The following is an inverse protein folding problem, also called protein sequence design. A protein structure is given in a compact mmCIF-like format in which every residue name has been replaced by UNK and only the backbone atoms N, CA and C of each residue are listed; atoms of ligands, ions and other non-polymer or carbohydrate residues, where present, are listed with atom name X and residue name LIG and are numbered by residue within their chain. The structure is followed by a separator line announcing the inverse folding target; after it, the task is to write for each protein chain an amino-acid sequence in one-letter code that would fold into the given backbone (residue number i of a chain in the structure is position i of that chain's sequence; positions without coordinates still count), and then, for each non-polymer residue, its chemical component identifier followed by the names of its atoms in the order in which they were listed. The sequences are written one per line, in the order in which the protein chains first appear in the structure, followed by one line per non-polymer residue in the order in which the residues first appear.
data_IF_334734525884
#
_entry.id   IF_334734525884
#
_cell.length_a   1.000
_cell.length_b   1.000
_cell.length_c   1.000
_cell.angle_alpha   90.00
_cell.angle_beta   90.00
_cell.angle_gamma   90.00
#
_symmetry.space_group_name_H-M   'P 1'
#
loop_
_entity.id
_entity.type
_entity.pdbx_description
1 polymer ?
#
# COMPACT_ATOMS: atom_id res chain seq x y z
N UNK A 1 -6.15 -13.86 -34.30
CA UNK A 1 -6.00 -13.42 -32.62
C UNK A 1 -5.87 -12.40 -32.45
N UNK A 2 -6.40 -11.71 -31.32
CA UNK A 2 -5.94 -10.64 -30.79
C UNK A 2 -5.16 -10.76 -29.44
N UNK A 3 -3.98 -10.25 -29.51
CA UNK A 3 -2.74 -10.61 -28.14
C UNK A 3 -3.30 -10.55 -26.83
N UNK A 4 -2.72 -11.65 -25.77
CA UNK A 4 -2.85 -11.98 -24.90
C UNK A 4 -2.35 -10.82 -23.79
N UNK A 5 -2.80 -10.04 -22.89
CA UNK A 5 -2.18 -9.17 -22.06
C UNK A 5 -1.00 -10.01 -21.48
N UNK A 6 -1.24 -11.48 -20.62
CA UNK A 6 -0.14 -12.29 -20.16
C UNK A 6 -0.34 -13.72 -20.33
N UNK A 7 0.21 -14.33 -20.50
CA UNK A 7 0.87 -15.57 -20.78
C UNK A 7 1.39 -16.15 -19.29
N UNK A 8 1.05 -17.46 -18.65
CA UNK A 8 1.64 -17.77 -17.20
C UNK A 8 2.09 -19.42 -17.15
N UNK A 9 2.76 -19.59 -16.50
CA UNK A 9 3.30 -21.13 -16.95
C UNK A 9 3.69 -21.47 -15.50
N UNK A 10 3.38 -22.26 -14.40
CA UNK A 10 3.77 -22.94 -13.02
C UNK A 10 4.18 -24.51 -13.27
N UNK A 11 5.49 -24.33 -12.94
CA UNK A 11 6.11 -25.30 -12.84
C UNK A 11 7.12 -25.68 -11.31
N UNK A 12 5.94 -25.46 -10.77
CA UNK A 12 5.96 -26.06 -9.06
C UNK A 12 5.09 -26.62 -8.39
N UNK A 13 5.03 -27.91 -7.86
CA UNK A 13 3.92 -28.56 -7.24
C UNK A 13 3.37 -27.53 -5.74
N UNK A 14 2.25 -28.07 -5.80
CA UNK A 14 1.71 -27.75 -3.83
C UNK A 14 1.40 -26.30 -3.78
N UNK A 15 1.38 -25.27 -5.42
CA UNK A 15 0.75 -24.07 -5.14
C UNK A 15 -0.62 -23.83 -5.41
N UNK A 16 -1.78 -23.78 -3.90
CA UNK A 16 -2.74 -23.54 -3.61
C UNK A 16 -3.79 -22.46 -4.17
N UNK A 17 -3.08 -21.36 -4.12
CA UNK A 17 -3.53 -20.41 -4.62
C UNK A 17 -2.70 -19.28 -5.61
N UNK A 18 -3.41 -18.99 -6.18
CA UNK A 18 -3.11 -17.68 -7.46
C UNK A 18 -3.99 -16.42 -7.55
N UNK A 19 -3.49 -15.64 -7.67
CA UNK A 19 -4.02 -14.34 -7.78
C UNK A 19 -3.71 -13.61 -8.60
N UNK A 20 -3.93 -12.07 -9.29
CA UNK A 20 -3.73 -11.37 -9.87
C UNK A 20 -3.96 -10.06 -9.57
N UNK A 21 -3.16 -9.40 -8.72
CA UNK A 21 -3.72 -7.95 -8.44
C UNK A 21 -3.28 -7.18 -9.13
N UNK A 22 -4.31 -5.66 -9.53
CA UNK A 22 -3.96 -4.47 -10.16
C UNK A 22 -4.68 -3.17 -9.32
N UNK A 23 -4.10 -2.08 -9.83
CA UNK A 23 -4.74 -0.56 -9.31
C UNK A 23 -5.29 -0.34 -10.45
N UNK A 24 -6.83 0.13 -10.83
CA UNK A 24 -7.41 0.62 -11.76
C UNK A 24 -6.47 2.21 -12.09
N UNK A 25 -6.70 3.30 -10.82
CA UNK A 25 -6.22 4.24 -10.95
C UNK A 25 -4.94 5.02 -10.19
N UNK A 26 -3.86 3.67 -9.35
CA UNK A 26 -3.14 3.62 -8.47
C UNK A 26 -3.50 3.91 -7.20
N UNK A 27 -5.20 3.91 -6.70
CA UNK A 27 -5.48 3.26 -5.48
C UNK A 27 -5.76 2.00 -4.68
N UNK A 28 -4.23 2.27 -3.92
CA UNK A 28 -4.03 0.75 -3.20
C UNK A 28 -5.05 0.40 -2.34
N UNK A 29 -6.22 0.87 -1.93
CA UNK A 29 -7.62 0.83 -1.29
C UNK A 29 -8.45 -0.33 -2.37
N UNK A 30 -8.54 0.12 -3.52
CA UNK A 30 -9.13 -0.75 -4.43
C UNK A 30 -8.74 -1.44 -5.59
N UNK A 31 -7.90 -2.09 -4.86
CA UNK A 31 -7.76 -3.61 -5.62
C UNK A 31 -8.30 -4.25 -6.59
N UNK A 32 -8.47 -4.27 -7.94
CA UNK A 32 -9.03 -5.23 -8.45
C UNK A 32 -8.38 -6.57 -8.46
N UNK A 33 -8.10 -7.72 -7.96
CA UNK A 33 -8.16 -9.16 -7.66
C UNK A 33 -8.99 -9.99 -8.46
N UNK A 34 -7.79 -11.10 -9.26
CA UNK A 34 -8.77 -11.93 -10.16
C UNK A 34 -8.32 -13.47 -9.48
N UNK A 35 -8.80 -13.82 -9.32
CA UNK A 35 -8.43 -15.83 -9.52
C UNK A 35 -7.32 -16.19 -10.23
N UNK A 36 -6.53 -16.92 -10.62
CA UNK A 36 -5.94 -17.60 -11.86
C UNK A 36 -6.30 -19.33 -11.72
N UNK A 37 -6.74 -19.06 -12.46
CA UNK A 37 -7.31 -20.98 -13.29
C UNK A 37 -5.98 -21.22 -14.04
N UNK A 38 -5.27 -22.30 -13.32
CA UNK A 38 -4.69 -23.26 -14.37
C UNK A 38 -5.21 -24.63 -14.93
N UNK A 39 -4.86 -24.24 -16.03
CA UNK A 39 -4.68 -25.65 -16.99
C UNK A 39 -4.07 -26.58 -16.16
N UNK A 40 -4.31 -28.07 -16.74
CA UNK A 40 -3.27 -29.53 -16.26
C UNK A 40 -2.07 -29.12 -16.08
N UNK A 41 -1.76 -28.45 -16.88
CA UNK A 41 -0.27 -28.09 -17.49
C UNK A 41 0.54 -26.64 -16.49
N UNK A 42 -0.61 -26.68 -15.87
CA UNK A 42 -0.04 -25.51 -15.41
C UNK A 42 -0.07 -24.04 -16.13
N UNK A 43 -0.60 -24.24 -16.99
CA UNK A 43 -0.68 -22.95 -17.52
C UNK A 43 -1.96 -21.66 -17.03
N UNK A 44 -1.69 -20.95 -17.49
CA UNK A 44 -3.03 -19.70 -17.00
C UNK A 44 -2.79 -18.55 -18.50
N UNK A 45 -3.77 -17.50 -18.21
CA UNK A 45 -3.66 -17.00 -19.44
C UNK A 45 -4.56 -15.45 -18.79
N UNK A 46 -4.01 -14.43 -18.27
CA UNK A 46 -4.88 -12.84 -17.91
C UNK A 46 -4.67 -12.26 -19.27
N UNK A 47 -5.96 -11.80 -19.17
CA UNK A 47 -6.59 -10.90 -20.40
C UNK A 47 -7.53 -9.83 -19.81
N UNK A 48 -7.36 -9.56 -18.61
CA UNK A 48 -8.03 -8.57 -18.45
C UNK A 48 -8.44 -7.24 -19.09
N UNK A 49 -9.35 -6.64 -18.91
CA UNK A 49 -9.53 -5.28 -19.40
C UNK A 49 -8.53 -4.40 -18.74
N UNK A 50 -7.87 -3.68 -18.52
CA UNK A 50 -6.77 -3.04 -18.36
C UNK A 50 -7.24 -1.66 -18.54
N UNK A 51 -7.41 -0.29 -17.94
CA UNK A 51 -8.35 0.83 -18.06
C UNK A 51 -7.44 1.61 -18.79
N UNK A 52 -6.00 1.25 -19.00
CA UNK A 52 -4.77 2.40 -19.71
C UNK A 52 -4.35 1.92 -20.37
N UNK A 53 -3.65 2.17 -21.30
CA UNK A 53 -2.48 1.02 -22.58
C UNK A 53 -1.91 0.28 -22.03
N UNK A 54 -1.50 0.45 -20.91
CA UNK A 54 0.09 -0.33 -20.34
C UNK A 54 -0.33 0.04 -18.58
N UNK A 55 0.07 -1.37 -17.83
CA UNK A 55 0.02 -0.84 -16.40
C UNK A 55 0.84 -1.88 -15.80
N UNK A 56 1.40 -2.04 -14.58
CA UNK A 56 1.98 -2.83 -13.90
C UNK A 56 1.14 -3.97 -13.57
N UNK A 57 0.87 -4.91 -13.08
CA UNK A 57 0.56 -6.22 -12.21
C UNK A 57 1.45 -6.66 -11.04
N UNK A 58 0.67 -7.14 -10.51
CA UNK A 58 1.48 -8.09 -9.16
C UNK A 58 0.84 -9.81 -9.46
N UNK A 59 1.21 -10.98 -9.61
CA UNK A 59 1.10 -12.11 -10.12
C UNK A 59 0.79 -12.84 -8.49
N UNK A 60 0.62 -13.12 -7.65
CA UNK A 60 0.72 -13.75 -6.16
C UNK A 60 0.55 -15.03 -6.64
N UNK A 61 1.69 -15.71 -5.70
CA UNK A 61 1.27 -17.36 -5.87
C UNK A 61 1.67 -18.09 -4.69
N UNK A 62 0.81 -18.77 -3.77
CA UNK A 62 0.73 -18.46 -2.21
C UNK A 62 1.30 -17.25 -1.37
N UNK A 63 2.43 -17.34 -1.05
CA UNK A 63 2.52 -16.31 0.14
C UNK A 63 3.45 -15.13 -0.96
N UNK A 64 4.02 -15.62 -2.28
CA UNK A 64 5.82 -15.18 -2.96
C UNK A 64 4.28 -13.92 -4.01
N UNK A 65 4.99 -12.66 -4.27
CA UNK A 65 4.92 -11.92 -4.70
C UNK A 65 5.55 -11.47 -6.55
N UNK A 66 4.78 -11.44 -7.52
CA UNK A 66 6.00 -11.13 -8.88
C UNK A 66 5.36 -10.03 -9.79
N UNK A 67 6.32 -9.53 -10.05
CA UNK A 67 5.61 -8.23 -10.62
C UNK A 67 5.73 -8.38 -12.32
N UNK A 68 4.85 -8.17 -13.31
CA UNK A 68 4.68 -8.28 -14.62
C UNK A 68 4.46 -6.42 -14.89
N UNK A 69 4.91 -6.27 -15.97
CA UNK A 69 4.10 -5.10 -16.90
C UNK A 69 3.82 -5.37 -18.11
N UNK A 70 2.24 -5.04 -17.87
CA UNK A 70 1.73 -5.46 -19.56
C UNK A 70 1.08 -4.71 -20.01
N UNK A 71 0.82 -4.39 -21.45
CA UNK A 71 0.50 -3.32 -22.33
C UNK A 71 -0.47 -3.91 -23.34
N UNK A 72 -1.43 -3.82 -24.08
CA UNK A 72 -2.67 -3.93 -25.09
C UNK A 72 -2.13 -3.70 -26.20
N UNK A 73 -2.23 -5.09 -26.57
CA UNK A 73 -1.21 -5.96 -27.99
C UNK A 73 -0.19 -6.37 -28.19
N UNK A 74 0.16 -6.23 -26.71
CA UNK A 74 1.44 -7.15 -26.94
C UNK A 74 1.28 -8.47 -25.44
N UNK A 75 2.15 -9.06 -25.21
CA UNK A 75 1.95 -10.36 -24.85
C UNK A 75 3.25 -10.84 -23.67
N UNK A 76 2.89 -10.55 -22.61
CA UNK A 76 3.83 -10.57 -21.13
C UNK A 76 4.11 -12.08 -21.27
N UNK A 77 5.46 -12.60 -20.48
CA UNK A 77 4.99 -13.80 -20.34
C UNK A 77 5.71 -14.34 -18.84
N UNK A 78 5.33 -15.11 -17.94
CA UNK A 78 6.05 -15.54 -16.70
C UNK A 78 6.02 -17.01 -16.40
N UNK A 79 7.19 -17.67 -15.88
CA UNK A 79 6.85 -18.79 -15.58
C UNK A 79 7.75 -18.79 -13.86
N UNK A 80 6.77 -19.31 -13.26
CA UNK A 80 7.15 -19.83 -11.72
C UNK A 80 7.71 -20.98 -11.62
N UNK A 81 8.34 -21.20 -10.87
CA UNK A 81 9.05 -22.66 -10.78
C UNK A 81 10.08 -22.00 -8.80
N UNK A 82 10.00 -23.60 -8.35
CA UNK A 82 11.02 -23.76 -7.17
C UNK A 82 11.89 -23.56 -7.55
N UNK A 83 13.20 -22.55 -6.59
CA UNK A 83 14.57 -23.27 -6.73
C UNK A 83 15.04 -23.96 -6.07
N UNK A 84 16.51 -24.07 -6.25
CA UNK A 84 16.97 -25.31 -5.61
C UNK A 84 16.82 -25.31 -4.06
N UNK A 85 16.50 -24.38 -3.30
CA UNK A 85 16.71 -23.83 -2.09
C UNK A 85 14.93 -24.06 -1.35
N UNK A 86 14.05 -24.69 -2.51
CA UNK A 86 12.74 -24.47 -2.39
C UNK A 86 11.63 -22.81 -2.41
N UNK A 87 12.28 -21.50 -2.97
CA UNK A 87 11.78 -20.39 -3.01
C UNK A 87 10.99 -20.61 -4.06
N UNK A 88 9.64 -19.27 -4.36
CA UNK A 88 9.54 -19.41 -6.00
C UNK A 88 10.12 -18.35 -6.25
N UNK A 89 10.46 -18.70 -7.78
CA UNK A 89 11.46 -17.87 -8.47
C UNK A 89 10.75 -17.22 -9.92
N UNK A 90 10.47 -16.15 -10.62
CA UNK A 90 10.25 -16.40 -11.45
C UNK A 90 10.80 -15.90 -12.83
N UNK A 91 10.78 -16.55 -14.06
CA UNK A 91 11.63 -16.00 -15.39
C UNK A 91 10.39 -15.09 -16.23
N UNK A 92 10.91 -13.96 -16.71
CA UNK A 92 10.27 -13.25 -17.41
C UNK A 92 10.86 -13.31 -18.75
N UNK A 93 9.95 -13.34 -19.46
CA UNK A 93 10.03 -13.21 -21.18
C UNK A 93 8.93 -12.88 -21.82
N UNK A 94 9.19 -12.75 -23.43
CA UNK A 94 8.27 -12.03 -24.08
C UNK A 94 7.96 -10.59 -24.15
N UNK A 95 6.97 -9.78 -24.52
CA UNK A 95 6.98 -8.37 -24.64
C UNK A 95 7.34 -7.74 -23.40
N UNK A 96 7.80 -6.49 -23.48
CA UNK A 96 7.83 -5.31 -22.37
C UNK A 96 8.81 -6.31 -21.22
N UNK A 97 10.01 -7.11 -21.29
CA UNK A 97 10.25 -8.38 -20.53
C UNK A 97 11.49 -7.20 -19.84
N UNK A 98 11.70 -6.34 -19.91
CA UNK A 98 13.00 -5.42 -19.30
C UNK A 98 12.17 -4.55 -18.21
N UNK A 99 10.69 -3.93 -18.64
CA UNK A 99 10.23 -3.55 -17.90
C UNK A 99 9.73 -4.52 -16.71
N UNK A 100 9.26 -5.46 -17.36
CA UNK A 100 8.75 -6.54 -16.20
C UNK A 100 9.84 -7.15 -14.87
N UNK A 101 10.87 -7.16 -15.47
CA UNK A 101 12.40 -7.37 -14.68
C UNK A 101 12.37 -6.46 -13.76
N UNK A 102 12.14 -5.38 -13.83
CA UNK A 102 12.49 -3.71 -13.01
C UNK A 102 11.59 -4.27 -12.11
N UNK A 103 10.12 -4.24 -12.75
CA UNK A 103 8.91 -4.01 -11.76
C UNK A 103 8.48 -5.32 -11.19
N UNK A 104 9.11 -6.70 -11.25
CA UNK A 104 9.56 -7.59 -10.18
C UNK A 104 10.54 -7.45 -9.20
N UNK A 105 11.13 -7.10 -9.59
CA UNK A 105 12.37 -6.52 -8.98
C UNK A 105 12.21 -5.89 -7.50
N UNK A 106 11.49 -4.41 -8.47
CA UNK A 106 10.80 -3.46 -7.26
C UNK A 106 9.67 -3.98 -6.44
N UNK A 107 8.88 -4.76 -6.69
CA UNK A 107 7.22 -5.36 -5.94
C UNK A 107 8.47 -5.88 -4.89
N UNK A 108 9.41 -7.21 -4.94
CA UNK A 108 9.78 -8.02 -4.01
C UNK A 108 10.76 -7.04 -3.54
N UNK A 109 11.58 -6.10 -3.64
CA UNK A 109 11.84 -4.83 -2.64
C UNK A 109 11.47 -4.61 -1.67
N UNK A 110 10.15 -3.84 -1.98
CA UNK A 110 9.25 -3.36 -1.08
C UNK A 110 8.14 -3.85 -0.79
N UNK A 111 8.29 -5.48 -0.48
CA UNK A 111 7.11 -5.89 -0.31
C UNK A 111 7.06 -5.84 1.50
N UNK A 112 6.10 -5.13 1.72
CA UNK A 112 5.59 -4.97 3.39
C UNK A 112 6.04 -6.55 4.35
N UNK A 113 5.97 -7.49 3.88
CA UNK A 113 6.22 -8.97 4.61
C UNK A 113 8.09 -8.99 4.56
N UNK A 114 8.69 -8.26 3.59
CA UNK A 114 10.05 -8.13 4.17
C UNK A 114 10.43 -7.21 5.67
N UNK A 115 9.81 -6.69 5.68
CA UNK A 115 9.85 -5.60 6.85
C UNK A 115 9.40 -5.95 8.12
N UNK A 116 8.57 -6.56 8.37
CA UNK A 116 8.02 -7.21 9.31
C UNK A 116 7.09 -8.47 9.61
N UNK A 117 7.31 -8.69 10.62
CA UNK A 117 7.24 -10.78 10.77
C UNK A 117 6.07 -10.29 11.84
N UNK A 118 5.06 -11.52 11.62
CA UNK A 118 3.75 -11.22 12.16
C UNK A 118 4.04 -12.82 13.60
N UNK A 119 5.66 -13.39 13.31
CA UNK A 119 5.83 -14.42 14.46
C UNK A 119 7.22 -13.43 15.49
N UNK A 120 6.89 -12.63 16.58
CA UNK A 120 7.60 -11.71 16.98
C UNK A 120 9.65 -11.97 17.10
N UNK A 121 9.26 -13.91 16.97
CA UNK A 121 10.67 -14.46 17.02
C UNK A 121 11.64 -13.77 16.06
N UNK A 122 10.90 -14.25 14.59
CA UNK A 122 11.38 -14.04 13.59
C UNK A 122 11.84 -12.38 13.28
N UNK A 123 11.04 -11.54 13.71
CA UNK A 123 10.90 -10.36 13.67
C UNK A 123 12.82 -9.57 13.91
N UNK A 124 12.91 -8.54 12.96
CA UNK A 124 14.27 -8.30 13.09
C UNK A 124 14.84 -6.78 14.06
N UNK A 125 15.67 -6.21 14.07
CA UNK A 125 15.79 -5.09 14.66
C UNK A 125 15.96 -4.28 13.67
N UNK A 126 14.73 -2.54 14.31
CA UNK A 126 15.32 -1.51 12.81
C UNK A 126 16.54 -1.32 12.27
N UNK A 127 16.96 -1.78 12.87
CA UNK A 127 18.38 -1.11 12.02
C UNK A 127 18.97 -2.18 10.76
N UNK A 128 18.42 -3.98 11.37
CA UNK A 128 18.71 -4.77 10.09
C UNK A 128 17.63 -4.55 9.17
N UNK A 129 16.49 -4.00 9.41
CA UNK A 129 15.92 -3.87 8.49
C UNK A 129 15.81 -2.44 7.77
N UNK A 130 16.90 -1.24 8.37
CA UNK A 130 16.93 -0.26 7.62
C UNK A 130 18.48 -0.78 6.43
N UNK A 131 19.40 -1.70 6.77
CA UNK A 131 20.22 -2.36 5.86
C UNK A 131 19.41 -3.37 5.10
N UNK A 132 18.30 -4.12 5.51
CA UNK A 132 17.57 -4.77 4.17
C UNK A 132 17.18 -4.09 3.30
N UNK A 133 16.58 -2.60 3.63
CA UNK A 133 16.30 -1.73 2.41
C UNK A 133 17.39 -1.08 1.60
N UNK A 134 18.31 -0.90 2.23
CA UNK A 134 19.52 -0.32 1.45
C UNK A 134 19.83 -1.39 0.57
N UNK A 135 19.93 -2.17 0.75
CA UNK A 135 20.39 -3.75 -0.21
C UNK A 135 19.81 -4.12 -1.42
N UNK A 136 18.41 -4.12 -0.72
CA UNK A 136 16.95 -3.92 -1.90
C UNK A 136 16.66 -3.20 -2.80
N UNK A 137 17.07 -1.69 -2.47
CA UNK A 137 17.15 -0.65 -2.87
C UNK A 137 17.96 -0.66 -4.22
N UNK A 138 19.63 -1.24 -3.89
CA UNK A 138 20.84 -0.91 -4.35
C UNK A 138 20.54 -2.25 -5.41
N UNK A 139 19.97 -3.19 -5.30
CA UNK A 139 19.75 -3.98 -6.52
C UNK A 139 18.46 -3.12 -7.03
N UNK A 140 16.96 -2.79 -6.93
CA UNK A 140 16.26 -2.12 -7.77
C UNK A 140 16.71 -1.25 -8.61
N UNK A 141 18.01 -0.63 -7.97
CA UNK A 141 18.61 0.79 -9.34
C UNK A 141 19.41 0.41 -9.73
N UNK A 142 20.21 -1.00 -9.58
CA UNK A 142 20.59 -1.99 -10.67
C UNK A 142 19.70 -2.48 -11.88
N UNK A 143 18.88 -2.78 -11.45
CA UNK A 143 17.80 -3.28 -12.56
C UNK A 143 17.24 -1.83 -13.51
N UNK A 144 16.86 -0.82 -12.39
CA UNK A 144 16.46 0.63 -13.08
C UNK A 144 17.48 0.86 -14.30
N UNK A 145 18.92 1.13 -13.67
CA UNK A 145 19.91 1.21 -14.81
C UNK A 145 19.90 0.38 -16.56
N UNK A 146 19.23 -0.61 -16.44
CA UNK A 146 19.24 -1.03 -17.53
C UNK A 146 18.15 -0.76 -18.89
N UNK A 147 17.48 0.49 -17.53
CA UNK A 147 16.15 1.09 -18.40
C UNK A 147 16.81 2.56 -19.11
N UNK A 148 17.93 2.28 -18.69
CA UNK A 148 18.25 4.27 -18.97
C UNK A 148 17.90 4.19 -20.61
N UNK A 149 17.56 5.45 -20.85
CA UNK A 149 17.43 6.01 -22.14
C UNK A 149 15.64 5.26 -22.59
N UNK A 150 15.43 4.89 -21.80
CA UNK A 150 14.30 3.92 -22.50
C UNK A 150 12.68 4.91 -21.93
N UNK A 151 11.60 5.40 -22.41
CA UNK A 151 10.82 5.80 -22.40
C UNK A 151 10.17 6.20 -20.86
N UNK A 152 10.24 4.88 -20.26
CA UNK A 152 9.76 4.52 -19.12
C UNK A 152 10.37 4.58 -18.05
N UNK A 153 11.80 5.20 -18.12
CA UNK A 153 12.98 5.42 -17.23
C UNK A 153 12.13 6.26 -16.24
N UNK A 154 11.62 7.92 -16.82
CA UNK A 154 11.84 8.42 -15.34
C UNK A 154 10.16 8.04 -14.62
N UNK A 155 9.06 7.19 -15.08
CA UNK A 155 8.18 7.08 -14.51
C UNK A 155 8.67 5.65 -13.28
N UNK A 156 9.49 4.68 -13.94
CA UNK A 156 10.23 3.83 -13.07
C UNK A 156 10.95 4.55 -11.72
N UNK A 157 11.69 5.48 -11.87
CA UNK A 157 13.07 6.26 -11.16
C UNK A 157 12.37 7.02 -10.14
N UNK A 158 10.88 7.43 -10.03
CA UNK A 158 10.18 8.14 -9.45
C UNK A 158 9.25 6.94 -8.66
N UNK A 159 8.65 5.65 -9.43
CA UNK A 159 8.38 5.08 -8.63
C UNK A 159 8.93 4.23 -7.59
N UNK A 160 10.38 4.16 -7.56
CA UNK A 160 11.25 3.57 -6.99
C UNK A 160 12.09 4.05 -5.65
N UNK A 161 12.07 5.72 -5.87
CA UNK A 161 12.45 6.84 -5.15
C UNK A 161 11.31 6.94 -4.23
N UNK A 162 9.97 7.27 -4.77
CA UNK A 162 8.90 6.84 -3.76
C UNK A 162 8.42 5.72 -2.53
N UNK A 163 8.56 4.54 -2.88
CA UNK A 163 8.54 3.26 -2.52
C UNK A 163 9.74 3.32 -1.67
N UNK A 164 10.73 3.71 -1.40
CA UNK A 164 11.89 3.69 -1.15
C UNK A 164 11.75 5.05 0.32
N UNK A 165 11.26 5.44 0.11
CA UNK A 165 10.64 6.36 0.58
C UNK A 165 9.80 6.43 0.99
N UNK A 166 8.88 5.88 1.15
CA UNK A 166 7.45 5.46 2.70
C UNK A 166 8.30 4.18 2.72
N UNK A 167 8.68 3.42 2.29
CA UNK A 167 9.54 2.12 3.48
C UNK A 167 10.22 2.92 4.52
N UNK A 168 11.07 3.90 4.03
CA UNK A 168 12.27 4.50 5.11
C UNK A 168 10.92 5.25 5.92
N UNK A 169 9.99 5.47 5.78
CA UNK A 169 8.90 6.34 6.49
C UNK A 169 8.42 5.31 7.58
N UNK A 170 7.85 4.33 7.15
CA UNK A 170 7.52 3.47 7.42
C UNK A 170 8.33 3.02 9.15
N UNK A 171 9.66 2.81 8.81
CA UNK A 171 10.58 2.06 9.04
C UNK A 171 10.89 2.77 10.55
N UNK A 172 11.05 4.77 10.26
CA UNK A 172 10.91 5.88 11.15
C UNK A 172 9.91 5.22 12.10
N UNK A 173 8.56 5.11 11.85
CA UNK A 173 7.47 5.00 12.74
C UNK A 173 7.44 4.02 13.93
N UNK A 174 8.06 2.49 12.98
CA UNK A 174 7.81 1.58 13.96
C UNK A 174 9.04 1.69 14.80
N UNK A 175 10.43 2.62 14.61
CA UNK A 175 11.57 2.49 15.69
C UNK A 175 11.04 3.53 16.70
N UNK A 176 9.76 4.78 16.11
CA UNK A 176 9.02 5.82 17.07
C UNK A 176 8.03 4.98 17.96
N UNK A 177 7.55 4.16 17.68
CA UNK A 177 6.71 3.03 18.30
C UNK A 177 7.12 2.74 19.30
N UNK A 178 8.20 1.72 19.45
CA UNK A 178 9.14 1.11 19.84
C UNK A 178 9.52 1.87 21.24
N UNK A 179 10.20 3.30 20.79
CA UNK A 179 10.80 3.90 21.78
C UNK A 179 9.23 4.51 22.07
N UNK A 180 8.11 4.46 21.72
CA UNK A 180 7.13 5.05 22.24
C UNK A 180 7.18 7.34 22.41
N UNK A 181 7.77 7.57 21.35
CA UNK A 181 7.72 8.39 20.63
C UNK A 181 7.17 9.02 19.74
N UNK A 182 7.38 10.02 19.65
CA UNK A 182 6.28 10.69 18.47
C UNK A 182 6.74 11.23 17.17
N UNK A 183 6.52 10.78 16.03
CA UNK A 183 7.31 10.56 14.52
C UNK A 183 7.91 11.89 14.50
N UNK A 184 7.05 12.86 14.93
CA UNK A 184 7.79 14.46 14.40
C UNK A 184 8.62 14.62 15.32
N UNK A 185 9.18 13.78 16.23
CA UNK A 185 10.02 14.39 16.88
C UNK A 185 11.60 13.53 16.23
N UNK A 186 11.32 13.12 15.57
CA UNK A 186 12.86 12.48 14.60
C UNK A 186 12.77 13.30 13.18
N UNK A 187 13.84 13.94 13.37
CA UNK A 187 14.40 14.62 11.96
C UNK A 187 14.04 13.91 10.56
N UNK A 188 14.51 13.01 10.60
CA UNK A 188 14.61 12.25 9.22
C UNK A 188 12.93 12.28 8.85
N UNK A 189 12.39 12.08 9.47
CA UNK A 189 11.00 11.77 9.86
C UNK A 189 10.12 13.14 8.82
N UNK A 190 10.43 14.18 9.38
CA UNK A 190 9.95 15.37 8.75
C UNK A 190 10.86 15.71 7.88
N UNK A 191 11.86 15.62 7.52
CA UNK A 191 12.78 15.81 6.33
C UNK A 191 11.86 15.28 5.42
N UNK A 192 11.30 13.82 5.67
CA UNK A 192 11.09 12.76 4.68
C UNK A 192 9.73 13.21 4.28
N UNK A 193 8.77 14.02 5.30
CA UNK A 193 7.04 14.43 4.87
C UNK A 193 6.87 15.54 4.46
N UNK A 194 8.22 16.27 4.51
CA UNK A 194 7.82 18.12 4.33
C UNK A 194 7.57 18.32 2.85
N UNK A 195 8.13 17.81 2.04
CA UNK A 195 8.28 17.84 0.47
C UNK A 195 7.71 17.05 -0.46
N UNK A 196 6.61 16.44 0.66
CA UNK A 196 5.35 15.79 -0.61
C UNK A 196 4.72 16.86 -0.94
N UNK A 197 4.48 15.88 -2.16
CA UNK A 197 3.17 16.63 -3.41
C UNK A 197 2.95 15.83 -3.39
N UNK A 198 0.97 16.09 -2.67
CA UNK A 198 0.01 14.86 -2.80
C UNK A 198 -0.88 14.90 -4.00
N UNK A 199 -1.00 15.57 -4.35
CA UNK A 199 -1.26 15.39 -5.94
C UNK A 199 -0.81 14.84 -6.82
N UNK A 200 0.53 14.23 -6.55
CA UNK A 200 1.56 13.47 -7.67
C UNK A 200 0.60 12.47 -7.60
N UNK A 201 0.53 11.50 -8.82
CA UNK A 201 0.33 10.64 -9.25
C UNK A 201 1.09 8.95 -8.42
N UNK A 202 2.39 9.60 -8.92
CA UNK A 202 3.42 8.65 -8.46
C UNK A 202 3.21 8.86 -7.10
N UNK A 203 2.96 9.61 -6.14
CA UNK A 203 3.23 9.75 -4.71
C UNK A 203 1.72 9.19 -4.46
N UNK A 204 0.56 9.08 -5.10
CA UNK A 204 -0.66 8.19 -4.81
C UNK A 204 -0.35 6.69 -5.12
N UNK A 205 0.29 6.63 -5.84
CA UNK A 205 0.72 4.68 -6.23
C UNK A 205 1.73 4.24 -5.13
N UNK A 206 2.90 5.44 -4.28
CA UNK A 206 3.07 4.94 -3.56
C UNK A 206 3.49 5.46 -1.98
N UNK A 207 1.75 5.73 -1.98
CA UNK A 207 1.41 5.60 -0.64
C UNK A 207 1.88 7.17 0.48
N UNK A 208 2.98 8.39 -0.50
CA UNK A 208 3.26 9.36 -0.18
C UNK A 208 2.58 10.26 0.12
N UNK A 209 1.22 10.19 -0.58
CA UNK A 209 0.04 11.29 -0.50
C UNK A 209 -0.46 11.21 1.16
N UNK A 210 -0.51 10.02 1.61
CA UNK A 210 -0.68 9.02 2.90
C UNK A 210 0.06 9.75 4.03
N UNK A 211 1.21 9.57 3.47
CA UNK A 211 2.48 9.79 4.53
C UNK A 211 2.70 11.54 5.04
N UNK A 212 1.87 12.47 3.72
CA UNK A 212 1.74 13.73 4.01
C UNK A 212 0.64 14.28 4.46
N UNK A 213 -0.54 13.08 4.54
CA UNK A 213 -1.66 13.57 5.07
C UNK A 213 -1.52 13.27 6.51
N UNK A 214 -0.61 12.22 7.26
CA UNK A 214 -0.15 11.96 8.37
C UNK A 214 0.77 12.78 9.22
N UNK A 215 1.88 13.52 8.69
CA UNK A 215 2.59 14.32 9.03
C UNK A 215 1.69 15.66 9.34
N UNK A 216 0.81 15.79 8.68
CA UNK A 216 0.05 17.61 8.67
C UNK A 216 -1.02 17.15 9.80
N UNK A 217 -1.63 15.80 10.27
CA UNK A 217 -2.67 15.56 10.85
C UNK A 217 -1.94 16.13 12.37
N UNK A 218 -0.83 15.20 12.46
CA UNK A 218 0.12 14.95 13.86
C UNK A 218 0.69 16.58 14.11
N UNK A 219 1.20 17.38 13.21
CA UNK A 219 1.29 18.63 12.93
C UNK A 219 0.13 19.55 13.91
N UNK A 220 -1.07 19.24 13.17
CA UNK A 220 -2.66 19.79 13.89
C UNK A 220 -2.79 19.70 15.03
N UNK A 221 -2.80 17.82 15.68
CA UNK A 221 -2.78 17.49 16.70
C UNK A 221 -1.72 18.33 17.62
N UNK A 222 -0.59 18.29 17.35
CA UNK A 222 0.41 19.25 17.94
C UNK A 222 0.37 21.05 18.42
N UNK A 223 -0.39 21.31 17.44
CA UNK A 223 -0.43 22.76 17.39
C UNK A 223 -1.73 23.06 19.03
N UNK A 224 -2.70 21.94 18.38
CA UNK A 224 -3.98 22.70 18.65
C UNK A 224 -4.17 21.68 20.56
N UNK A 225 -3.58 20.78 20.29
CA UNK A 225 -3.42 19.58 21.40
C UNK A 225 -5.26 19.12 21.48
N UNK A 226 -5.65 18.48 20.44
CA UNK A 226 -7.26 18.33 20.30
C UNK A 226 -7.34 17.35 19.05
N UNK A 227 -7.77 16.27 19.65
CA UNK A 227 -7.79 15.24 18.38
C UNK A 227 -9.00 15.65 17.61
N UNK A 228 -10.61 16.15 17.78
CA UNK A 228 -11.22 17.11 17.40
C UNK A 228 -10.76 17.58 16.22
N UNK A 229 -10.46 18.94 16.90
CA UNK A 229 -9.94 19.99 15.95
C UNK A 229 -8.75 18.96 14.66
N UNK A 230 -7.98 18.57 15.14
CA UNK A 230 -7.14 18.47 14.30
C UNK A 230 -7.39 17.11 12.80
N UNK A 231 -8.34 16.75 12.96
CA UNK A 231 -9.42 15.92 12.48
C UNK A 231 -9.96 16.93 11.63
N UNK A 232 -10.58 17.54 11.73
CA UNK A 232 -11.37 18.98 11.37
C UNK A 232 -10.56 19.93 10.41
N UNK A 233 -9.04 20.30 10.94
CA UNK A 233 -8.23 20.82 10.19
C UNK A 233 -7.57 20.05 8.57
N UNK A 234 -7.49 18.86 8.99
CA UNK A 234 -6.93 17.79 8.34
C UNK A 234 -8.11 17.71 6.89
N UNK A 235 -9.38 18.24 7.16
CA UNK A 235 -10.22 17.65 6.39
C UNK A 235 -10.13 19.12 5.15
N UNK A 236 -10.18 20.28 6.07
CA UNK A 236 -10.13 21.43 5.78
C UNK A 236 -8.99 21.36 4.47
N UNK A 237 -8.21 21.44 5.37
CA UNK A 237 -6.26 21.18 4.21
C UNK A 237 -6.83 20.02 2.92
N UNK A 238 -7.41 18.84 3.43
CA UNK A 238 -7.44 18.24 1.71
C UNK A 238 -8.25 19.13 0.84
N UNK A 239 -9.35 19.42 1.45
CA UNK A 239 -10.41 20.32 0.68
C UNK A 239 -9.86 21.47 -0.07
N UNK A 240 -8.75 21.86 0.59
CA UNK A 240 -8.49 23.19 -0.19
C UNK A 240 -6.92 23.24 -0.91
N UNK A 241 -6.18 22.09 -0.53
CA UNK A 241 -4.95 21.91 -1.40
C UNK A 241 -4.70 21.17 -2.16
N UNK A 242 -5.84 19.56 -2.10
CA UNK A 242 -5.79 18.91 -3.21
C UNK A 242 -6.67 18.87 -4.54
N UNK A 243 -6.05 18.93 -5.65
CA UNK A 243 -6.72 19.21 -7.06
C UNK A 243 -6.56 18.13 -7.88
N UNK A 244 -5.78 17.12 -7.25
CA UNK A 244 -6.17 15.19 -8.29
C UNK A 244 -7.24 14.86 -7.19
N UNK A 245 -8.40 14.62 -8.56
CA UNK A 245 -9.49 14.48 -7.52
C UNK A 245 -9.63 12.64 -7.04
N UNK A 246 -8.62 11.80 -7.68
CA UNK A 246 -8.03 10.69 -7.03
C UNK A 246 -7.33 10.99 -5.90
N UNK A 247 -6.19 11.36 -5.79
CA UNK A 247 -5.56 11.71 -4.56
C UNK A 247 -6.77 12.32 -3.43
N UNK A 248 -7.80 13.42 -3.73
CA UNK A 248 -8.70 13.81 -2.72
C UNK A 248 -9.40 12.50 -2.46
N UNK A 249 -10.05 11.76 -3.15
CA UNK A 249 -10.81 10.18 -2.76
C UNK A 249 -10.05 9.61 -1.34
N UNK A 250 -8.84 9.54 -1.80
CA UNK A 250 -7.49 8.79 -0.87
C UNK A 250 -7.44 8.89 0.16
N UNK A 251 -7.37 10.43 -0.02
CA UNK A 251 -6.96 10.80 0.98
C UNK A 251 -7.90 11.15 2.37
N UNK A 252 -9.63 11.06 1.59
CA UNK A 252 -10.90 11.51 2.43
C UNK A 252 -10.85 9.60 3.20
N UNK A 253 -10.67 8.58 2.14
CA UNK A 253 -10.75 7.37 2.79
C UNK A 253 -9.62 7.15 3.61
N UNK A 254 -8.69 7.33 3.54
CA UNK A 254 -7.25 7.57 4.44
C UNK A 254 -7.36 7.98 5.95
N UNK A 255 -7.78 9.38 5.65
CA UNK A 255 -8.28 9.93 7.40
C UNK A 255 -9.43 9.27 7.72
N UNK A 256 -10.42 8.23 7.30
CA UNK A 256 -11.47 7.78 7.74
C UNK A 256 -10.78 6.66 8.77
N UNK A 257 -10.66 5.77 7.81
CA UNK A 257 -9.84 4.76 8.14
C UNK A 257 -8.75 5.06 9.51
N UNK A 258 -8.05 5.79 9.07
CA UNK A 258 -7.22 5.96 10.31
C UNK A 258 -8.26 6.59 11.69
N UNK A 259 -8.98 6.97 11.68
CA UNK A 259 -9.73 7.63 12.86
C UNK A 259 -10.84 6.62 12.99
N UNK A 260 -11.26 5.86 12.22
CA UNK A 260 -12.45 4.92 12.69
C UNK A 260 -11.67 3.47 13.71
N UNK A 261 -10.31 3.32 13.19
CA UNK A 261 -9.45 2.25 14.19
C UNK A 261 -9.19 2.63 15.71
N UNK A 262 -9.22 3.66 15.68
CA UNK A 262 -9.29 4.61 17.01
C UNK A 262 -9.94 5.46 17.47
N UNK A 263 -11.50 5.96 17.39
CA UNK A 263 -12.14 6.95 17.07
C UNK A 263 -11.61 7.43 18.65
N UNK A 264 -11.09 9.06 18.77
CA UNK A 264 -11.25 9.41 19.86
C UNK A 264 -11.37 11.51 19.67
N UNK A 265 -12.10 11.73 21.27
CA UNK A 265 -12.32 13.16 20.77
C UNK A 265 -13.59 13.37 20.72
N UNK A 266 -14.46 14.28 20.11
CA UNK A 266 -15.98 14.68 19.97
C UNK A 266 -16.52 13.76 18.33
N UNK A 267 -16.70 12.13 18.34
CA UNK A 267 -16.88 11.69 17.51
C UNK A 267 -18.20 11.91 16.44
N UNK A 268 -19.24 12.34 17.44
CA UNK A 268 -20.27 13.14 17.09
C UNK A 268 -19.82 14.36 15.65
N UNK A 269 -19.48 15.49 16.31
CA UNK A 269 -18.56 16.27 15.53
C UNK A 269 -17.96 16.19 14.32
N UNK A 270 -16.67 15.17 14.48
CA UNK A 270 -15.95 14.58 13.37
C UNK A 270 -16.88 14.08 12.69
N UNK A 271 -17.64 12.70 12.91
CA UNK A 271 -18.62 12.30 11.59
C UNK A 271 -19.18 13.28 11.14
N UNK A 272 -19.96 14.32 11.68
CA UNK A 272 -21.33 14.78 10.82
C UNK A 272 -20.02 16.14 9.93
N UNK A 273 -19.16 16.27 10.24
CA UNK A 273 -18.30 17.20 9.19
C UNK A 273 -17.55 16.35 8.22
N UNK A 274 -17.39 14.85 8.75
CA UNK A 274 -17.20 14.01 7.61
C UNK A 274 -17.98 13.82 6.06
N UNK A 275 -19.05 13.68 6.69
CA UNK A 275 -20.19 13.16 5.82
C UNK A 275 -20.31 14.43 4.98
N UNK A 276 -20.19 15.53 5.74
CA UNK A 276 -19.95 16.66 4.66
C UNK A 276 -19.01 16.90 3.68
N UNK A 277 -18.00 16.50 4.13
CA UNK A 277 -16.43 17.11 3.75
C UNK A 277 -16.48 15.71 2.32
N UNK A 278 -16.65 14.40 2.71
CA UNK A 278 -17.31 13.27 1.84
C UNK A 278 -18.31 12.81 1.41
N UNK A 279 -19.16 13.93 1.03
CA UNK A 279 -20.07 14.02 0.38
C UNK A 279 -20.55 13.06 -1.03
N UNK A 280 -19.19 13.52 -1.56
CA UNK A 280 -18.89 12.97 -3.20
C UNK A 280 -18.77 11.65 -3.27
N UNK A 281 -18.31 10.62 -2.06
CA UNK A 281 -17.84 9.75 -2.19
C UNK A 281 -18.62 8.56 -0.65
N UNK A 282 -19.88 8.90 -1.83
CA UNK A 282 -20.85 7.85 -0.56
C UNK A 282 -20.77 6.67 -0.05
N UNK A 283 -20.14 6.28 -1.01
CA UNK A 283 -19.62 4.44 -0.68
C UNK A 283 -18.66 4.47 0.39
N UNK A 284 -17.83 5.41 0.48
CA UNK A 284 -16.62 5.75 2.02
C UNK A 284 -17.51 5.84 3.00
N UNK A 285 -18.55 6.76 2.98
CA UNK A 285 -19.19 7.05 4.10
C UNK A 285 -19.98 5.83 4.26
N UNK A 286 -20.48 5.32 3.98
CA UNK A 286 -21.57 3.75 3.97
C UNK A 286 -20.31 2.76 4.27
N UNK A 287 -18.77 2.52 3.68
CA UNK A 287 -18.13 1.61 4.65
C UNK A 287 -17.93 1.88 5.81
N UNK A 288 -17.49 3.24 6.51
CA UNK A 288 -17.20 3.67 7.69
C UNK A 288 -18.21 3.99 8.75
N UNK A 289 -19.02 4.49 8.45
CA UNK A 289 -20.34 4.26 9.04
C UNK A 289 -20.96 3.00 10.47
N UNK A 290 -20.99 1.71 9.63
CA UNK A 290 -20.61 1.33 11.18
C UNK A 290 -19.96 0.79 11.73
N UNK A 291 -18.95 1.25 12.22
CA UNK A 291 -17.88 1.12 12.96
C UNK A 291 -17.92 2.76 13.81
N UNK A 292 -18.19 3.73 13.34
CA UNK A 292 -19.00 4.88 13.49
C UNK A 292 -19.60 5.11 14.26
N UNK A 293 -21.21 3.92 14.30
CA UNK A 293 -22.07 4.20 15.02
C UNK A 293 -21.43 2.68 16.11
N UNK A 294 -21.02 2.12 15.91
CA UNK A 294 -19.99 1.42 16.80
C UNK A 294 -19.77 2.05 17.88
N UNK A 295 -18.95 2.84 17.61
CA UNK A 295 -17.96 3.51 18.60
C UNK A 295 -18.73 4.74 19.42
N UNK A 296 -20.15 4.69 18.68
CA UNK A 296 -21.08 6.18 19.01
C UNK A 296 -21.81 5.47 19.93
N UNK A 297 -21.81 3.89 20.16
CA UNK A 297 -22.63 3.26 21.02
C UNK A 297 -22.24 2.55 22.20
N UNK A 298 -20.80 2.15 22.03
CA UNK A 298 -19.82 1.62 22.45
C UNK A 298 -19.23 2.42 23.50
N UNK A 299 -19.36 2.10 24.87
CA UNK A 299 -18.59 2.96 25.62
C UNK A 299 -18.33 4.20 26.29
N UNK A 300 -19.48 5.19 26.47
CA UNK A 300 -19.50 6.60 26.64
C UNK A 300 -18.21 7.57 26.55
N UNK A 301 -17.49 6.42 25.24
CA UNK A 301 -16.05 7.09 24.66
C UNK A 301 -14.96 6.59 24.86
N UNK A 302 -14.97 5.68 26.06
CA UNK A 302 -13.75 4.60 26.10
C UNK A 302 -13.18 3.69 25.07
N UNK A 303 -12.14 3.83 24.26
CA UNK A 303 -11.81 2.24 23.87
C UNK A 303 -12.06 1.07 23.77
N UNK A 304 -12.13 0.30 22.92
CA UNK A 304 -12.38 -1.27 23.36
C UNK A 304 -10.99 -1.73 24.04
N UNK A 305 -10.89 -1.90 24.83
CA UNK A 305 -9.55 -2.68 25.83
C UNK A 305 -8.81 -3.74 24.70
N UNK A 306 -7.54 -3.61 24.50
CA UNK A 306 -6.72 -4.10 23.10
C UNK A 306 -6.78 -5.71 23.65
N UNK A 307 -7.22 -6.52 24.57
CA UNK A 307 -7.17 -7.23 25.40
C UNK A 307 -8.76 -7.57 26.09
N UNK A 308 -9.87 -7.52 25.50
CA UNK A 308 -10.45 -8.18 26.00
C UNK A 308 -11.07 -9.01 27.03
N UNK A 309 -11.19 -8.61 28.45
CA UNK A 309 -11.62 -9.57 29.08
C UNK A 309 -13.82 -10.11 29.26
N UNK A 310 -12.94 -11.26 28.68
CA UNK A 310 -14.48 -11.88 28.15
C UNK A 310 -14.92 -13.20 29.80
N UNK A 311 -15.51 -12.14 30.79
CA UNK A 311 -16.13 -12.90 31.69
C UNK A 311 -17.38 -13.99 30.87
N UNK A 312 -17.32 -15.18 31.81
CA UNK A 312 -18.33 -15.78 31.17
C UNK A 312 -19.56 -15.91 32.04
N UNK A 313 -20.67 -16.42 31.81
CA UNK A 313 -21.91 -16.02 32.77
C UNK A 313 -22.26 -16.35 33.95
N UNK A 314 -20.85 -17.17 34.47
CA UNK A 314 -20.53 -17.74 35.54
C UNK A 314 -19.47 -16.83 36.42
N UNK A 315 -18.93 -15.68 35.97
CA UNK A 315 -17.69 -14.57 35.92
C UNK A 315 -16.37 -15.27 36.73
N UNK A 316 -16.12 -15.59 35.82
CA UNK A 316 -14.76 -15.73 35.41
C UNK A 316 -14.00 -15.43 34.28
#
# INVERSE_FOLDING_TARGET
MQAQLLKGTVKADSISDMMITYYIDGNIFEPVNQDIERDKNGNFIFDGSIPTKEMNITVQADNDIFGVHVEKGKTAQITIFRNKNGKLEAKLTGDNVDQSRFYNTYIKAYDTMKYWSPDPSECKTNAEYCKILEAEHAKTLKELSKLKNKPFYSYYNQLNQGMYTWTKIRLIMDKAFEEKKNFLDYPEYVNATKDIDPNSDINLETNLSNAWLTARRLQFLKETNDTTKSYLMAMDEIKNKITNPKAKKLLANMLMYGYSMSPEGDIKTVWKAYETFAKDYPEIIAHYKPMIQTALKSFNGKPLPYDPTIESTDGK
#
